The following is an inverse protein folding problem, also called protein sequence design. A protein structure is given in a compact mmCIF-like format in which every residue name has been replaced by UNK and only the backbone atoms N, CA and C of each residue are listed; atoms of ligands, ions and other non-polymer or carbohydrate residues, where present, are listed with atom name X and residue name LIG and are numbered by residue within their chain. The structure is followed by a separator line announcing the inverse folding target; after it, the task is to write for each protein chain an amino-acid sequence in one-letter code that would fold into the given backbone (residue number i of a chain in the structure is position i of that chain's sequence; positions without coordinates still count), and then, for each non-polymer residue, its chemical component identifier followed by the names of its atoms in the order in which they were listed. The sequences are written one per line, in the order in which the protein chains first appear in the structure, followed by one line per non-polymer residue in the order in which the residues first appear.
data_IF_003212434293
#
_entry.id   IF_003212434293
#
_cell.length_a   1.000
_cell.length_b   1.000
_cell.length_c   1.000
_cell.angle_alpha   90.00
_cell.angle_beta   90.00
_cell.angle_gamma   90.00
#
_symmetry.space_group_name_H-M   'P 1'
#
loop_
_entity.id
_entity.type
_entity.pdbx_description
1 polymer ?
#
# COMPACT_ATOMS: atom_id res chain seq x y z
N UNK A 1 -23.64 16.68 -9.57
CA UNK A 1 -23.76 17.58 -10.46
C UNK A 1 -23.62 15.85 -11.56
N UNK A 2 -23.22 16.37 -12.83
CA UNK A 2 -23.09 15.43 -13.70
C UNK A 2 -21.60 14.95 -14.37
N UNK A 3 -21.65 13.49 -14.81
CA UNK A 3 -20.40 12.94 -14.33
C UNK A 3 -19.07 13.90 -15.20
N UNK A 4 -17.81 13.39 -14.91
CA UNK A 4 -16.75 15.01 -15.39
C UNK A 4 -16.77 16.19 -14.77
N UNK A 5 -18.10 16.39 -14.05
CA UNK A 5 -18.31 18.24 -13.56
C UNK A 5 -17.18 18.60 -12.58
N UNK A 6 -16.56 17.92 -11.57
CA UNK A 6 -15.92 17.87 -10.49
C UNK A 6 -14.15 18.34 -11.65
N UNK A 7 -14.03 17.03 -12.29
CA UNK A 7 -12.19 17.31 -12.89
C UNK A 7 -12.19 18.19 -13.32
N UNK A 8 -13.31 18.81 -14.56
CA UNK A 8 -13.27 19.78 -15.24
C UNK A 8 -13.42 21.41 -14.77
N UNK A 9 -13.98 21.15 -14.07
CA UNK A 9 -14.06 22.25 -12.78
C UNK A 9 -12.68 23.12 -12.32
N UNK A 10 -12.30 21.76 -11.66
CA UNK A 10 -10.85 22.09 -10.83
C UNK A 10 -9.73 22.15 -11.71
N UNK A 11 -9.38 21.12 -12.84
CA UNK A 11 -8.23 21.27 -13.99
C UNK A 11 -8.20 22.83 -14.20
N UNK A 12 -10.03 23.55 -14.86
CA UNK A 12 -9.43 24.88 -15.01
C UNK A 12 -9.15 25.57 -14.22
N UNK A 13 -8.80 25.30 -12.94
CA UNK A 13 -7.88 26.39 -12.19
C UNK A 13 -6.76 25.80 -11.73
N UNK A 14 -6.24 24.80 -12.71
CA UNK A 14 -4.70 24.71 -12.38
C UNK A 14 -4.63 23.24 -11.56
N UNK A 15 -5.92 22.78 -10.80
CA UNK A 15 -5.78 21.50 -9.83
C UNK A 15 -5.59 19.92 -10.74
N UNK A 16 -4.43 19.45 -9.89
CA UNK A 16 -4.15 18.31 -9.81
C UNK A 16 -5.09 17.40 -9.05
N UNK A 17 -5.76 16.68 -9.79
CA UNK A 17 -7.41 15.84 -8.85
C UNK A 17 -6.78 14.32 -9.35
N UNK A 18 -6.72 13.38 -7.92
CA UNK A 18 -6.93 11.99 -8.24
C UNK A 18 -7.32 11.31 -6.84
N UNK A 19 -7.29 10.23 -7.16
CA UNK A 19 -8.03 9.19 -6.15
C UNK A 19 -6.95 7.75 -6.02
N UNK A 20 -6.76 7.31 -4.71
CA UNK A 20 -6.03 5.89 -4.54
C UNK A 20 -6.71 4.90 -3.53
N UNK A 21 -6.49 3.73 -3.85
CA UNK A 21 -7.16 2.94 -2.92
C UNK A 21 -6.50 2.12 -2.51
N UNK A 22 -6.17 1.95 -1.11
CA UNK A 22 -4.84 0.60 -0.21
C UNK A 22 -5.66 -0.22 0.50
N UNK A 23 -5.53 -1.26 1.34
CA UNK A 23 -5.36 -1.99 1.68
C UNK A 23 -6.59 -1.46 3.41
N UNK A 24 -6.34 -0.70 3.54
CA UNK A 24 -6.78 -0.05 4.70
C UNK A 24 -7.30 1.52 4.11
N UNK A 25 -7.34 1.89 3.16
CA UNK A 25 -7.94 3.33 3.46
C UNK A 25 -8.25 3.42 1.85
N UNK A 26 -9.26 4.50 1.35
CA UNK A 26 -9.66 5.04 -0.04
C UNK A 26 -8.77 6.48 0.20
N UNK A 27 -8.31 7.21 -0.73
CA UNK A 27 -7.99 8.76 -0.27
C UNK A 27 -8.53 9.62 -1.73
N UNK A 28 -9.07 10.64 -1.41
CA UNK A 28 -9.23 11.87 -2.64
C UNK A 28 -9.05 12.79 -2.61
N UNK A 29 -7.48 13.77 -3.49
CA UNK A 29 -7.14 14.67 -2.74
C UNK A 29 -7.29 15.68 -4.54
N UNK A 30 -6.96 16.94 -4.13
CA UNK A 30 -7.36 18.27 -4.56
C UNK A 30 -5.99 18.70 -4.64
N UNK A 31 -5.09 18.93 -5.53
CA UNK A 31 -3.72 20.22 -5.11
C UNK A 31 -4.17 21.12 -6.42
N UNK A 32 -3.94 22.68 -5.73
CA UNK A 32 -4.28 23.74 -6.45
C UNK A 32 -3.95 24.61 -5.84
N UNK A 33 -3.88 25.92 -6.59
CA UNK A 33 -3.69 27.40 -6.40
C UNK A 33 -4.91 27.68 -5.55
N UNK A 34 -4.44 28.37 -4.16
CA UNK A 34 -5.74 28.77 -3.31
C UNK A 34 -6.88 30.24 -4.33
N UNK A 35 -6.10 30.29 -5.17
CA UNK A 35 -7.11 31.69 -5.99
C UNK A 35 -6.78 32.92 -5.35
N UNK A 36 -7.37 33.92 -5.71
CA UNK A 36 -7.41 35.07 -5.06
C UNK A 36 -9.39 35.17 -4.01
N UNK A 37 -8.38 35.52 -2.86
CA UNK A 37 -9.36 35.50 -1.63
C UNK A 37 -9.28 33.94 -1.09
N UNK A 38 -8.84 33.29 -1.58
CA UNK A 38 -9.40 31.78 -1.71
C UNK A 38 -10.52 30.98 -2.30
N UNK A 39 -11.04 31.82 -3.40
CA UNK A 39 -11.60 31.47 -4.21
C UNK A 39 -11.74 30.11 -4.58
N UNK A 40 -10.97 29.39 -5.36
CA UNK A 40 -10.65 28.48 -5.81
C UNK A 40 -10.45 27.33 -4.48
N UNK A 41 -9.56 27.38 -3.43
CA UNK A 41 -9.88 26.52 -2.34
C UNK A 41 -11.59 26.42 -1.92
N UNK A 42 -12.02 27.26 -1.69
CA UNK A 42 -13.47 26.90 -1.23
C UNK A 42 -14.23 26.17 -2.59
N UNK A 43 -14.22 26.64 -3.35
CA UNK A 43 -15.13 26.21 -4.60
C UNK A 43 -14.33 24.04 -4.43
N UNK A 44 -13.04 24.22 -4.20
CA UNK A 44 -12.49 22.87 -4.13
C UNK A 44 -13.14 21.69 -3.01
N UNK A 45 -13.42 22.66 -1.35
CA UNK A 45 -14.08 22.36 -0.25
C UNK A 45 -15.18 21.97 -0.63
N UNK A 46 -16.27 22.74 -1.03
CA UNK A 46 -17.72 22.84 -1.56
C UNK A 46 -17.50 21.16 -2.74
N UNK A 47 -17.33 21.32 -3.99
CA UNK A 47 -16.90 20.22 -4.47
C UNK A 47 -16.51 19.20 -3.89
N UNK A 48 -15.71 18.99 -3.05
CA UNK A 48 -15.64 17.36 -2.30
C UNK A 48 -16.32 17.14 -1.56
N UNK A 49 -17.26 17.57 -1.02
CA UNK A 49 -18.16 17.83 0.17
C UNK A 49 -19.39 17.35 -0.94
N UNK A 50 -19.59 17.62 -1.77
CA UNK A 50 -21.00 17.40 -2.87
C UNK A 50 -20.76 15.94 -3.12
N UNK A 51 -19.19 15.54 -3.93
CA UNK A 51 -18.64 14.50 -4.17
C UNK A 51 -19.21 13.45 -2.77
N UNK A 52 -18.68 13.61 -1.51
CA UNK A 52 -18.48 12.52 -0.58
C UNK A 52 -20.05 12.25 0.27
N UNK A 53 -20.65 13.56 -0.43
CA UNK A 53 -22.48 13.14 0.99
C UNK A 53 -23.71 12.89 -0.40
N UNK A 54 -23.52 13.12 -1.63
CA UNK A 54 -24.51 12.91 -2.29
C UNK A 54 -23.65 12.52 -3.62
N UNK A 55 -23.04 11.04 -4.28
CA UNK A 55 -23.00 10.65 -5.55
C UNK A 55 -23.85 10.22 -5.77
N UNK A 56 -23.76 10.72 -7.57
CA UNK A 56 -24.77 10.10 -8.19
C UNK A 56 -24.92 8.97 -9.03
N UNK A 57 -23.87 8.28 -8.90
CA UNK A 57 -23.20 7.05 -9.34
C UNK A 57 -23.81 6.51 -10.61
N UNK A 58 -24.35 7.23 -11.58
CA UNK A 58 -25.18 7.13 -12.54
C UNK A 58 -25.24 5.57 -13.35
N UNK A 59 -26.26 4.80 -13.55
CA UNK A 59 -26.11 3.66 -14.08
C UNK A 59 -25.28 3.33 -15.50
N UNK A 60 -25.44 4.42 -16.34
CA UNK A 60 -25.09 5.04 -17.62
C UNK A 60 -23.53 4.72 -17.35
N UNK A 61 -22.84 5.45 -16.66
CA UNK A 61 -21.41 5.35 -16.59
C UNK A 61 -20.89 3.87 -15.92
N UNK A 62 -21.98 3.31 -14.69
CA UNK A 62 -20.53 1.99 -14.09
C UNK A 62 -21.44 0.89 -15.33
N UNK A 63 -21.89 0.96 -15.92
CA UNK A 63 -22.40 -0.10 -16.74
C UNK A 63 -23.95 -1.34 -16.60
N UNK A 64 -24.00 -2.02 -17.04
CA UNK A 64 -25.10 -3.10 -16.69
C UNK A 64 -24.10 -4.25 -16.21
N UNK A 65 -24.47 -5.29 -15.44
CA UNK A 65 -24.10 -6.72 -15.27
C UNK A 65 -23.81 -7.31 -16.43
N UNK A 66 -22.87 -8.13 -16.46
CA UNK A 66 -22.31 -8.95 -18.06
C UNK A 66 -21.67 -9.84 -17.56
N UNK A 67 -22.22 -11.01 -18.37
CA UNK A 67 -21.09 -12.22 -18.41
C UNK A 67 -19.99 -12.16 -19.01
N UNK A 68 -18.50 -12.63 -18.36
CA UNK A 68 -17.42 -11.93 -18.72
C UNK A 68 -16.79 -13.30 -20.40
N UNK A 69 -17.37 -13.91 -20.28
CA UNK A 69 -17.23 -14.69 -21.58
C UNK A 69 -18.33 -14.53 -22.99
N UNK A 70 -19.17 -13.25 -22.42
CA UNK A 70 -20.02 -12.80 -23.60
C UNK A 70 -18.98 -12.02 -24.96
N UNK A 71 -18.99 -12.29 -26.01
CA UNK A 71 -18.16 -11.59 -26.79
C UNK A 71 -18.74 -10.64 -27.63
N UNK A 72 -20.27 -10.05 -27.71
CA UNK A 72 -21.13 -9.11 -28.08
C UNK A 72 -20.85 -8.02 -27.04
N UNK A 73 -20.18 -8.41 -25.22
CA UNK A 73 -20.10 -7.10 -25.10
C UNK A 73 -18.80 -6.42 -25.51
N UNK A 74 -18.83 -4.83 -25.81
CA UNK A 74 -17.98 -4.04 -26.51
C UNK A 74 -18.37 -2.58 -25.46
N UNK A 75 -19.06 -2.73 -24.53
CA UNK A 75 -19.05 -1.83 -23.63
C UNK A 75 -17.69 -1.02 -23.30
N UNK A 76 -17.57 0.15 -23.08
CA UNK A 76 -15.98 0.41 -22.72
C UNK A 76 -16.60 1.61 -21.16
N UNK A 77 -17.53 1.25 -20.59
CA UNK A 77 -17.83 2.19 -19.39
C UNK A 77 -16.77 1.45 -17.95
N UNK A 78 -17.05 2.57 -17.12
CA UNK A 78 -16.21 1.80 -15.71
C UNK A 78 -15.75 0.79 -15.27
N UNK A 79 -16.74 0.12 -15.30
CA UNK A 79 -16.75 -1.57 -14.70
C UNK A 79 -15.62 -2.48 -15.72
N UNK A 80 -15.74 -2.02 -17.23
CA UNK A 80 -14.97 -2.83 -17.85
C UNK A 80 -13.76 -2.56 -18.13
N UNK A 81 -13.52 -0.85 -17.61
CA UNK A 81 -12.18 -0.32 -17.42
C UNK A 81 -11.44 -1.12 -16.40
N UNK A 82 -12.12 -1.15 -15.35
CA UNK A 82 -11.82 -1.77 -14.25
C UNK A 82 -11.25 -3.24 -14.36
N UNK A 83 -11.81 -4.20 -15.44
CA UNK A 83 -11.84 -5.62 -15.90
C UNK A 83 -10.26 -5.44 -16.04
N UNK A 84 -10.39 -4.52 -17.66
CA UNK A 84 -8.96 -4.58 -18.27
C UNK A 84 -7.93 -3.80 -17.12
N UNK A 85 -8.01 -3.44 -16.26
CA UNK A 85 -7.20 -2.84 -15.41
C UNK A 85 -6.46 -4.28 -14.18
N UNK A 86 -7.44 -5.01 -13.51
CA UNK A 86 -7.21 -6.31 -13.38
C UNK A 86 -6.53 -7.43 -13.80
N UNK A 87 -7.00 -7.28 -15.41
CA UNK A 87 -6.37 -8.44 -16.61
C UNK A 87 -4.98 -7.81 -16.93
N UNK A 88 -4.63 -6.70 -16.94
CA UNK A 88 -3.50 -5.57 -17.24
C UNK A 88 -2.67 -6.21 -15.68
N UNK A 89 -2.81 -5.84 -14.33
CA UNK A 89 -2.18 -6.53 -13.62
C UNK A 89 -2.13 -7.64 -12.90
N UNK A 90 -2.84 -8.59 -13.44
CA UNK A 90 -2.75 -10.33 -13.89
C UNK A 90 -1.37 -10.49 -14.56
N UNK A 91 -1.48 -9.48 -15.68
CA UNK A 91 -0.41 -10.41 -16.54
C UNK A 91 1.02 -9.97 -15.70
N UNK A 92 1.02 -9.41 -14.72
CA UNK A 92 2.26 -8.63 -14.19
C UNK A 92 3.12 -9.97 -13.42
N UNK A 93 4.31 -10.29 -13.83
CA UNK A 93 4.91 -11.61 -12.85
C UNK A 93 5.04 -11.57 -11.36
N UNK A 94 5.14 -9.78 -11.17
CA UNK A 94 5.41 -9.84 -9.55
C UNK A 94 4.41 -9.68 -9.00
N UNK A 95 3.09 -9.34 -9.50
CA UNK A 95 1.63 -9.33 -8.90
C UNK A 95 1.12 -10.50 -8.60
N UNK A 96 1.74 -11.66 -9.38
CA UNK A 96 1.25 -13.10 -9.76
C UNK A 96 2.06 -13.94 -7.91
N UNK A 97 2.96 -13.17 -8.00
CA UNK A 97 4.29 -13.79 -6.98
C UNK A 97 3.20 -12.84 -5.56
N UNK A 98 3.33 -11.99 -5.43
CA UNK A 98 2.83 -11.12 -4.17
C UNK A 98 1.21 -11.81 -3.85
N UNK A 99 0.35 -11.74 -4.82
CA UNK A 99 -0.70 -12.28 -4.29
C UNK A 99 -0.91 -13.67 -4.36
N UNK A 100 -0.03 -14.90 -4.91
CA UNK A 100 -0.12 -16.01 -4.27
C UNK A 100 1.07 -16.18 -2.39
N UNK A 101 1.95 -14.91 -2.26
CA UNK A 101 2.83 -15.28 -1.11
C UNK A 101 1.57 -14.44 -0.49
N UNK A 102 0.56 -13.35 -0.31
CA UNK A 102 -0.16 -12.81 0.47
C UNK A 102 -1.46 -13.71 0.61
N UNK A 103 -1.99 -14.05 0.02
CA UNK A 103 -3.24 -15.03 -0.15
C UNK A 103 -3.14 -16.34 0.99
N UNK A 104 -1.67 -16.57 1.21
CA UNK A 104 -0.98 -17.68 2.04
C UNK A 104 -0.49 -17.21 3.41
N UNK A 105 -0.04 -15.87 3.47
CA UNK A 105 -0.19 -15.58 4.76
C UNK A 105 -1.14 -15.17 5.78
N UNK A 106 -2.26 -14.77 5.32
CA UNK A 106 -3.61 -14.40 6.01
C UNK A 106 -4.27 -15.54 5.66
N UNK A 107 -5.28 -16.14 7.10
CA UNK A 107 -5.95 -17.20 6.69
C UNK A 107 -7.35 -16.65 6.49
N UNK A 108 -7.54 -15.49 7.66
CA UNK A 108 -8.70 -14.78 8.18
C UNK A 108 -8.88 -13.25 7.85
N UNK A 109 -7.94 -12.72 7.78
CA UNK A 109 -7.70 -11.57 7.78
C UNK A 109 -8.18 -11.08 5.76
N UNK A 110 -8.71 -9.93 5.41
CA UNK A 110 -9.21 -9.60 4.35
C UNK A 110 -7.65 -9.11 3.77
N UNK A 111 -6.85 -8.71 4.12
CA UNK A 111 -5.69 -8.96 3.41
C UNK A 111 -5.12 -9.47 2.29
N UNK A 112 -5.48 -10.83 2.55
CA UNK A 112 -5.16 -11.89 1.62
C UNK A 112 -5.44 -11.59 0.62
N UNK A 113 -6.88 -10.87 0.02
CA UNK A 113 -7.77 -10.08 -1.60
C UNK A 113 -6.45 -9.48 -1.61
N UNK A 114 -6.69 -9.35 -3.68
CA UNK A 114 -6.32 -7.73 -3.90
C UNK A 114 -7.32 -6.82 -3.64
N UNK A 115 -6.98 -5.49 -3.88
CA UNK A 115 -8.12 -4.29 -3.67
C UNK A 115 -8.44 -4.10 -4.55
N UNK A 116 -8.79 -4.51 -5.77
CA UNK A 116 -8.98 -4.18 -6.98
C UNK A 116 -10.22 -5.33 -6.90
N UNK A 117 -10.20 -6.54 -6.32
CA UNK A 117 -11.40 -7.38 -6.70
C UNK A 117 -10.63 -8.09 -7.80
N UNK A 118 -11.83 -8.98 -8.00
CA UNK A 118 -11.92 -10.11 -9.34
C UNK A 118 -12.48 -9.82 -10.24
N UNK A 119 -12.49 -9.91 -11.47
CA UNK A 119 -13.18 -9.79 -12.78
C UNK A 119 -14.70 -10.35 -12.71
N UNK A 120 -14.98 -11.15 -12.09
CA UNK A 120 -16.41 -12.07 -11.37
C UNK A 120 -17.19 -11.01 -10.79
N UNK A 121 -16.54 -10.58 -9.85
CA UNK A 121 -17.27 -9.35 -8.70
C UNK A 121 -17.40 -8.22 -9.67
N UNK A 122 -16.78 -7.91 -10.36
CA UNK A 122 -16.29 -6.48 -11.19
C UNK A 122 -17.59 -6.82 -12.37
N UNK A 123 -18.27 -7.76 -13.21
CA UNK A 123 -18.72 -7.89 -13.93
C UNK A 123 -20.28 -7.76 -13.23
N UNK A 124 -20.77 -8.31 -12.17
CA UNK A 124 -22.03 -8.62 -11.65
C UNK A 124 -22.07 -7.56 -10.63
N UNK A 125 -21.37 -6.98 -10.27
CA UNK A 125 -21.76 -5.75 -8.89
C UNK A 125 -22.46 -4.69 -8.92
N UNK A 126 -23.85 -4.95 -8.32
CA UNK A 126 -24.96 -3.78 -8.88
C UNK A 126 -24.92 -2.16 -8.73
N UNK A 127 -25.02 -1.38 -9.04
CA UNK A 127 -25.40 0.25 -8.79
C UNK A 127 -25.84 -0.14 -7.08
N UNK A 128 -26.99 -1.03 -6.85
CA UNK A 128 -27.27 -0.92 -5.74
C UNK A 128 -26.67 -1.07 -4.38
N UNK A 129 -25.67 -2.36 -4.69
CA UNK A 129 -24.66 -2.70 -4.05
C UNK A 129 -23.46 -1.55 -3.41
N UNK A 130 -23.34 -0.83 -4.76
CA UNK A 130 -22.02 0.01 -4.96
C UNK A 130 -22.53 1.27 -3.68
N UNK A 131 -23.45 1.16 -4.11
CA UNK A 131 -24.68 2.70 -3.08
C UNK A 131 -24.79 2.27 -1.96
N UNK A 132 -24.82 0.61 -1.54
CA UNK A 132 -24.81 0.38 0.00
C UNK A 132 -23.75 0.40 0.52
N UNK A 133 -22.49 -0.09 0.01
CA UNK A 133 -21.26 -0.15 0.37
C UNK A 133 -20.94 1.15 1.00
N UNK A 134 -21.15 2.52 -0.31
CA UNK A 134 -20.79 3.69 0.08
C UNK A 134 -21.93 4.13 1.33
N UNK A 135 -22.91 4.16 1.25
CA UNK A 135 -23.60 4.60 2.51
C UNK A 135 -23.35 3.79 3.55
N UNK A 136 -22.30 2.60 3.93
CA UNK A 136 -21.93 2.00 4.92
C UNK A 136 -21.05 2.68 5.23
N UNK A 137 -19.85 2.64 4.35
CA UNK A 137 -18.28 2.86 4.55
C UNK A 137 -18.00 4.62 4.80
N UNK A 138 -19.22 5.51 3.89
CA UNK A 138 -18.61 6.93 3.61
C UNK A 138 -19.49 7.31 4.66
N UNK A 139 -19.32 7.48 5.96
CA UNK A 139 -19.62 8.23 7.24
C UNK A 139 -18.83 8.90 7.74
N UNK A 140 -19.11 10.21 8.62
CA UNK A 140 -18.71 10.58 9.14
C UNK A 140 -17.68 10.43 10.06
N UNK A 141 -17.90 9.22 10.95
CA UNK A 141 -16.88 8.73 11.94
C UNK A 141 -15.98 7.66 11.16
N UNK A 142 -15.86 7.34 9.75
CA UNK A 142 -15.22 6.92 9.05
C UNK A 142 -14.11 7.91 8.18
N UNK A 143 -14.48 8.93 7.81
CA UNK A 143 -13.72 9.89 7.43
C UNK A 143 -13.31 10.64 7.91
N UNK A 144 -12.11 11.16 7.46
CA UNK A 144 -10.83 12.68 8.14
C UNK A 144 -10.83 13.76 6.31
N UNK A 145 -11.31 14.45 6.93
CA UNK A 145 -10.81 15.77 5.98
C UNK A 145 -9.79 16.14 6.73
N UNK A 146 -8.71 16.64 5.70
CA UNK A 146 -7.83 17.30 5.66
C UNK A 146 -7.31 18.40 4.55
N UNK A 147 -6.50 19.49 4.99
CA UNK A 147 -6.76 20.65 4.14
C UNK A 147 -5.06 20.81 4.70
N UNK A 148 -4.12 20.92 3.79
CA UNK A 148 -2.57 21.67 4.00
C UNK A 148 -2.49 22.65 2.77
N UNK A 149 -1.89 24.16 3.64
CA UNK A 149 -1.51 24.92 2.94
C UNK A 149 -1.77 26.58 3.77
N UNK A 150 -1.63 27.44 2.99
CA UNK A 150 -1.88 28.75 3.44
C UNK A 150 -3.11 29.30 3.37
N UNK A 151 -4.02 29.69 4.51
CA UNK A 151 -5.23 29.65 4.76
C UNK A 151 -5.53 29.97 6.06
N UNK A 152 -6.63 30.81 6.07
CA UNK A 152 -7.18 31.52 7.55
C UNK A 152 -7.54 30.12 7.66
N UNK A 153 -7.43 29.66 9.22
CA UNK A 153 -7.96 28.50 9.41
C UNK A 153 -9.47 28.28 10.40
N UNK A 154 -9.95 29.28 10.87
CA UNK A 154 -11.04 29.91 11.40
C UNK A 154 -12.37 29.47 10.23
N UNK A 155 -12.23 30.49 9.09
CA UNK A 155 -12.50 30.50 7.91
C UNK A 155 -12.91 29.38 7.01
N UNK A 156 -11.56 28.93 7.29
CA UNK A 156 -12.10 27.33 6.40
C UNK A 156 -12.47 26.21 7.60
N UNK A 157 -12.71 25.95 8.26
CA UNK A 157 -13.00 25.28 9.50
C UNK A 157 -14.11 25.56 9.15
N UNK A 158 -15.01 26.49 9.50
CA UNK A 158 -16.10 26.80 9.42
C UNK A 158 -16.95 26.20 7.88
N UNK A 159 -16.26 26.52 7.41
CA UNK A 159 -16.55 26.00 5.87
C UNK A 159 -16.54 24.76 5.39
N UNK A 160 -15.70 24.59 6.11
CA UNK A 160 -15.84 22.71 6.12
C UNK A 160 -16.71 21.69 7.26
N UNK A 161 -17.14 22.67 8.40
CA UNK A 161 -18.03 22.02 8.96
C UNK A 161 -19.37 21.99 8.61
N UNK A 162 -19.74 23.42 7.42
CA UNK A 162 -20.78 23.45 7.02
C UNK A 162 -21.14 22.80 6.22
N UNK A 163 -20.21 22.41 5.02
CA UNK A 163 -20.28 21.61 3.40
C UNK A 163 -20.13 20.50 3.77
N UNK A 164 -19.63 19.83 4.99
CA UNK A 164 -19.46 18.21 5.01
C UNK A 164 -20.50 17.83 5.96
N UNK A 165 -21.52 18.21 5.75
CA UNK A 165 -22.80 17.95 7.51
C UNK A 165 -23.58 16.38 6.93
N UNK A 166 -23.30 15.68 7.30
CA UNK A 166 -23.77 14.46 6.97
C UNK A 166 -25.27 13.72 8.15
N UNK A 167 -25.88 14.77 7.91
CA UNK A 167 -26.93 14.17 8.83
C UNK A 167 -27.59 13.36 8.49
N UNK A 168 -28.37 12.30 9.21
CA UNK A 168 -28.41 11.20 9.30
C UNK A 168 -28.06 10.20 8.79
N UNK A 169 -27.00 9.98 8.51
CA UNK A 169 -25.80 8.92 8.10
C UNK A 169 -25.89 7.71 9.14
N UNK A 170 -25.84 6.83 9.16
CA UNK A 170 -25.55 5.62 9.93
C UNK A 170 -24.28 6.07 10.38
N UNK A 171 -23.68 5.33 11.66
CA UNK A 171 -22.01 4.77 12.04
C UNK A 171 -21.78 3.97 11.29
N UNK A 172 -20.38 4.18 10.56
CA UNK A 172 -19.55 3.19 9.90
C UNK A 172 -19.85 1.94 10.61
N UNK A 173 -19.67 0.45 9.74
CA UNK A 173 -19.80 -0.88 10.46
C UNK A 173 -18.54 -1.01 11.30
N UNK A 174 -18.64 -2.18 12.23
CA UNK A 174 -17.65 -2.50 13.37
C UNK A 174 -16.38 -3.08 12.24
N UNK A 175 -15.77 -2.42 13.11
CA UNK A 175 -13.84 -2.80 12.12
C UNK A 175 -13.73 -3.77 12.33
N UNK A 176 -13.01 -4.72 11.54
CA UNK A 176 -12.20 -6.36 11.16
C UNK A 176 -11.22 -6.33 12.78
N UNK A 177 -12.04 -7.38 13.60
CA UNK A 177 -10.72 -7.49 14.46
C UNK A 177 -9.51 -8.82 14.79
N UNK A 178 -10.02 -9.49 13.68
CA UNK A 178 -9.13 -10.95 13.83
C UNK A 178 -7.97 -10.60 13.21
N UNK A 179 -6.90 -10.59 14.18
CA UNK A 179 -5.55 -10.73 13.27
C UNK A 179 -5.09 -12.02 13.08
N UNK A 180 -4.22 -12.56 12.21
CA UNK A 180 -3.47 -13.45 11.66
C UNK A 180 -2.42 -13.05 12.79
N UNK A 181 -1.89 -14.65 12.94
CA UNK A 181 -0.39 -14.83 13.53
C UNK A 181 0.33 -15.55 12.47
N UNK A 182 1.61 -15.41 12.28
CA UNK A 182 2.66 -16.25 11.29
C UNK A 182 2.58 -17.47 11.54
N UNK A 183 2.17 -18.20 10.78
CA UNK A 183 2.57 -19.61 10.27
C UNK A 183 3.33 -20.63 11.21
N UNK A 184 3.03 -21.98 11.72
CA UNK A 184 4.00 -22.63 12.17
C UNK A 184 4.94 -23.65 11.92
N UNK A 185 5.04 -22.97 10.27
CA UNK A 185 5.43 -23.85 9.63
C UNK A 185 5.70 -22.93 7.95
N UNK A 186 6.99 -23.52 7.11
CA UNK A 186 7.10 -22.94 6.08
C UNK A 186 6.16 -22.90 5.16
N UNK A 187 5.63 -22.52 4.43
CA UNK A 187 4.72 -22.32 3.05
C UNK A 187 5.50 -22.19 2.27
N UNK A 188 5.35 -22.86 1.11
CA UNK A 188 5.85 -22.86 -0.40
C UNK A 188 4.72 -23.35 -1.26
N UNK A 189 5.00 -22.02 -2.01
CA UNK A 189 3.74 -21.82 -3.15
C UNK A 189 4.25 -21.63 -4.75
N UNK A 190 3.83 -23.14 -5.67
CA UNK A 190 4.37 -22.66 -7.04
C UNK A 190 3.88 -22.33 -7.99
N UNK A 191 4.11 -21.59 -9.05
CA UNK A 191 2.92 -21.06 -9.76
C UNK A 191 3.95 -21.44 -11.25
N UNK A 192 3.25 -21.46 -12.27
CA UNK A 192 4.12 -21.20 -13.59
C UNK A 192 3.50 -20.22 -14.24
N UNK A 193 4.17 -19.20 -14.98
CA UNK A 193 3.43 -18.17 -16.40
C UNK A 193 4.49 -17.91 -17.45
N UNK A 194 3.78 -17.46 -18.14
CA UNK A 194 4.33 -16.92 -19.06
C UNK A 194 5.77 -15.88 -18.94
N UNK A 195 6.68 -16.30 -18.56
CA UNK A 195 8.34 -15.33 -18.52
C UNK A 195 9.36 -16.18 -18.88
N UNK A 196 10.65 -15.31 -19.16
CA UNK A 196 11.98 -16.30 -19.30
C UNK A 196 12.96 -16.19 -17.85
N UNK A 197 12.13 -15.64 -17.06
CA UNK A 197 12.99 -15.78 -15.62
C UNK A 197 12.27 -16.45 -14.47
N UNK A 198 12.66 -16.81 -13.81
CA UNK A 198 11.73 -17.27 -12.56
C UNK A 198 11.89 -16.28 -11.22
N UNK A 199 10.66 -15.70 -10.80
CA UNK A 199 10.37 -15.02 -9.59
C UNK A 199 10.58 -15.72 -8.04
N UNK A 200 11.20 -14.87 -7.16
CA UNK A 200 11.30 -15.72 -5.59
C UNK A 200 10.74 -14.58 -4.86
N UNK A 201 9.40 -14.56 -3.78
CA UNK A 201 9.23 -13.97 -2.75
C UNK A 201 9.47 -14.85 -1.30
N UNK A 202 9.71 -14.04 -0.15
CA UNK A 202 9.77 -14.91 1.12
C UNK A 202 8.60 -13.57 1.60
N UNK A 203 7.84 -13.94 2.10
CA UNK A 203 7.07 -13.07 2.90
C UNK A 203 6.59 -13.26 4.01
N UNK A 204 6.90 -12.52 4.97
CA UNK A 204 7.03 -12.41 6.61
C UNK A 204 5.51 -11.56 7.11
N UNK A 205 4.75 -11.81 8.73
CA UNK A 205 4.09 -11.18 8.93
C UNK A 205 4.68 -10.18 9.92
N UNK A 206 4.25 -8.63 10.12
CA UNK A 206 4.83 -7.59 10.72
C UNK A 206 3.93 -7.43 11.78
N UNK A 207 4.55 -6.62 11.93
CA UNK A 207 3.34 -5.65 13.61
C UNK A 207 2.43 -5.07 13.07
N UNK A 208 1.72 -4.13 13.75
CA UNK A 208 0.72 -3.69 13.45
C UNK A 208 0.98 -2.17 13.27
N UNK A 209 0.66 -1.24 12.35
CA UNK A 209 0.82 -0.02 11.66
C UNK A 209 1.32 1.34 13.38
N UNK A 210 0.39 0.80 13.95
CA UNK A 210 0.73 1.61 15.13
C UNK A 210 1.95 1.30 16.19
N UNK A 211 2.53 0.35 16.03
CA UNK A 211 3.93 -0.34 17.10
C UNK A 211 4.91 0.77 16.32
N UNK A 212 5.19 1.86 16.26
CA UNK A 212 5.73 2.65 15.47
C UNK A 212 7.46 2.81 15.76
N UNK A 213 7.99 1.68 17.28
CA UNK A 213 9.17 1.47 16.78
C UNK A 213 9.39 0.22 16.27
N UNK A 214 9.00 -1.03 16.35
CA UNK A 214 9.21 -2.06 15.52
C UNK A 214 9.12 -1.53 14.19
N UNK A 215 8.04 -1.39 13.76
CA UNK A 215 8.12 -0.56 12.22
C UNK A 215 9.60 -0.15 11.59
N UNK A 216 9.67 1.18 12.54
CA UNK A 216 10.90 1.84 12.16
C UNK A 216 12.13 0.71 12.10
N UNK A 217 12.28 -0.16 13.13
CA UNK A 217 13.13 -1.13 13.08
C UNK A 217 13.08 -2.09 11.65
N UNK A 218 12.03 -2.40 11.26
CA UNK A 218 12.13 -3.11 9.71
C UNK A 218 11.88 -2.50 8.82
N UNK A 219 11.71 -1.11 8.99
CA UNK A 219 12.35 0.35 7.62
C UNK A 219 13.89 0.17 7.54
N UNK A 220 14.62 0.02 8.77
CA UNK A 220 16.44 -0.04 8.68
C UNK A 220 16.68 -1.68 8.52
N UNK A 221 15.85 -2.37 8.96
CA UNK A 221 16.18 -3.99 8.36
C UNK A 221 15.83 -3.75 6.87
N UNK A 222 14.90 -3.16 6.46
CA UNK A 222 14.95 -3.43 4.84
C UNK A 222 15.73 -3.03 3.68
N UNK A 223 15.88 -1.85 4.37
CA UNK A 223 17.00 -0.71 4.07
C UNK A 223 18.53 -1.70 3.87
N UNK A 224 18.94 -1.89 4.98
CA UNK A 224 20.07 -2.65 5.18
C UNK A 224 20.06 -4.17 4.38
N UNK A 225 19.00 -4.84 4.37
CA UNK A 225 19.01 -6.01 3.75
C UNK A 225 18.96 -6.19 1.99
N UNK A 226 17.99 -5.03 1.61
CA UNK A 226 17.79 -4.95 0.20
C UNK A 226 17.40 -3.31 -0.50
N UNK A 227 17.56 -2.75 0.08
CA UNK A 227 17.11 -1.16 -0.57
C UNK A 227 17.97 -0.72 -1.17
N UNK A 228 19.43 -0.54 -1.76
CA UNK A 228 20.14 0.04 -2.37
C UNK A 228 21.54 -0.95 -2.71
N UNK A 229 21.87 -0.14 -3.96
CA UNK A 229 23.14 -1.18 -4.13
C UNK A 229 23.91 -1.60 -3.14
N UNK A 230 23.82 -0.70 -2.32
CA UNK A 230 24.76 -0.79 -1.11
C UNK A 230 24.01 -1.87 0.15
N UNK A 231 23.19 -2.18 0.00
CA UNK A 231 22.45 -3.41 0.59
C UNK A 231 23.57 -4.84 0.77
N UNK A 232 22.74 -5.53 1.41
CA UNK A 232 23.61 -6.86 2.03
C UNK A 232 23.05 -8.21 0.57
N UNK A 233 21.73 -8.53 0.12
CA UNK A 233 21.24 -8.63 -0.88
C UNK A 233 22.38 -8.27 -2.38
N UNK A 234 22.35 -7.04 -2.44
CA UNK A 234 22.91 -6.06 -3.61
C UNK A 234 24.26 -6.75 -3.95
N UNK A 235 24.51 -6.77 -2.49
CA UNK A 235 26.49 -6.64 -2.59
C UNK A 235 26.77 -7.66 -2.91
N UNK A 236 26.02 -9.05 -2.17
CA UNK A 236 26.42 -10.22 -1.98
C UNK A 236 25.96 -11.49 -2.93
N UNK A 237 24.59 -11.22 -4.10
CA UNK A 237 23.90 -11.67 -4.44
C UNK A 237 24.29 -11.38 -6.05
N UNK A 238 24.26 -10.28 -5.93
CA UNK A 238 24.54 -9.59 -7.25
C UNK A 238 26.16 -8.84 -7.51
N UNK A 239 26.92 -8.26 -6.66
CA UNK A 239 27.78 -7.53 -7.06
C UNK A 239 28.93 -8.84 -6.92
N UNK A 240 29.10 -9.70 -5.96
CA UNK A 240 30.45 -10.13 -5.86
C UNK A 240 29.98 -11.66 -5.78
N UNK A 241 28.67 -12.29 -6.63
CA UNK A 241 28.49 -13.13 -7.36
C UNK A 241 29.62 -13.66 -8.33
N UNK A 242 30.37 -15.02 -8.28
CA UNK A 242 31.21 -15.29 -9.91
C UNK A 242 30.58 -15.76 -10.49
N UNK A 243 28.97 -15.53 -10.79
CA UNK A 243 28.53 -15.77 -11.89
C UNK A 243 26.87 -15.32 -11.33
N UNK A 244 26.19 -14.73 -12.63
CA UNK A 244 24.98 -14.23 -12.60
C UNK A 244 23.69 -14.89 -12.16
N UNK A 245 23.42 -15.08 -11.40
CA UNK A 245 22.11 -16.06 -10.63
C UNK A 245 21.02 -15.23 -10.83
N UNK A 246 21.15 -14.04 -10.62
CA UNK A 246 19.88 -12.72 -9.98
C UNK A 246 20.30 -11.60 -11.18
N UNK A 247 18.88 -11.02 -11.22
CA UNK A 247 18.74 -9.84 -11.81
C UNK A 247 18.34 -8.80 -11.06
N UNK A 248 17.66 -9.04 -10.03
CA UNK A 248 17.20 -8.25 -8.88
C UNK A 248 17.35 -9.11 -8.20
N UNK A 249 17.43 -8.72 -6.42
CA UNK A 249 17.63 -8.94 -5.07
C UNK A 249 17.08 -8.04 -4.18
N UNK A 250 15.99 -7.78 -3.25
CA UNK A 250 15.79 -6.39 -2.97
C UNK A 250 14.73 -6.71 -1.37
N UNK A 251 14.58 -5.93 -0.40
CA UNK A 251 13.68 -6.48 0.87
C UNK A 251 12.98 -5.11 1.03
N UNK A 252 11.57 -5.21 1.25
CA UNK A 252 10.75 -4.39 1.39
C UNK A 252 9.69 -4.84 2.22
N UNK A 253 9.43 -3.71 3.01
CA UNK A 253 8.50 -3.70 4.18
C UNK A 253 7.03 -2.19 4.18
N UNK A 254 5.97 -3.35 4.09
CA UNK A 254 4.34 -2.75 3.67
C UNK A 254 3.92 -2.40 5.14
N UNK A 255 3.43 -1.58 5.80
CA UNK A 255 2.69 -1.64 6.44
C UNK A 255 1.50 -1.02 5.97
N UNK A 256 0.32 -1.82 7.20
CA UNK A 256 -0.90 -2.16 7.05
C UNK A 256 -1.51 -1.55 8.64
N UNK A 257 -2.51 -1.16 8.52
CA UNK A 257 -3.36 -0.82 9.89
C UNK A 257 -2.94 -2.24 10.84
N UNK A 258 -3.56 -3.29 10.78
CA UNK A 258 -3.53 -4.84 11.34
C UNK A 258 -2.27 -5.85 11.37
N UNK A 259 -1.25 -5.76 10.99
CA UNK A 259 -0.56 -6.29 10.59
C UNK A 259 0.49 -5.76 9.07
N UNK A 260 1.49 -5.66 9.40
CA UNK A 260 2.81 -5.49 8.22
C UNK A 260 3.05 -6.47 7.20
N UNK A 261 3.54 -6.32 6.09
CA UNK A 261 4.62 -7.56 5.14
C UNK A 261 5.68 -7.44 5.17
N UNK A 262 6.59 -8.13 5.84
CA UNK A 262 7.96 -7.93 5.37
C UNK A 262 8.38 -8.72 4.26
N UNK A 263 9.08 -8.76 3.19
CA UNK A 263 9.35 -9.18 1.59
C UNK A 263 10.17 -9.24 1.68
N UNK A 264 11.17 -9.65 1.02
CA UNK A 264 12.55 -10.49 0.38
C UNK A 264 12.12 -11.06 -0.80
N UNK A 265 12.56 -10.60 -1.60
CA UNK A 265 12.14 -10.68 -3.40
C UNK A 265 13.34 -11.55 -4.12
N UNK A 266 13.78 -11.58 -5.08
CA UNK A 266 14.42 -12.17 -6.20
C UNK A 266 14.00 -12.79 -7.91
N UNK A 267 14.65 -11.75 -8.52
CA UNK A 267 14.36 -12.66 -9.80
C UNK A 267 15.94 -13.06 -10.38
N UNK A 268 15.52 -14.32 -11.30
CA UNK A 268 16.66 -14.97 -11.17
C UNK A 268 16.56 -16.25 -12.16
N UNK A 269 18.07 -16.88 -12.86
CA UNK A 269 17.95 -17.84 -13.87
C UNK A 269 16.86 -18.64 -13.62
N UNK A 270 16.03 -19.48 -14.53
CA UNK A 270 14.94 -20.75 -13.60
C UNK A 270 16.00 -21.64 -13.69
N UNK A 271 17.14 -22.05 -14.44
CA UNK A 271 18.11 -23.17 -13.95
C UNK A 271 18.78 -23.41 -12.83
N UNK A 272 19.01 -22.11 -12.30
CA UNK A 272 19.61 -21.81 -10.86
C UNK A 272 18.38 -22.00 -9.30
N UNK A 273 17.27 -22.19 -10.07
CA UNK A 273 16.45 -22.01 -8.71
C UNK A 273 16.97 -22.81 -7.16
N UNK A 274 17.64 -23.85 -6.92
CA UNK A 274 17.78 -24.43 -5.62
C UNK A 274 18.62 -23.52 -5.16
N UNK A 275 19.67 -23.27 -6.04
CA UNK A 275 20.84 -22.87 -5.82
C UNK A 275 20.46 -20.81 -4.86
N UNK A 276 19.39 -20.69 -6.08
CA UNK A 276 18.92 -18.91 -5.64
C UNK A 276 18.38 -19.15 -4.53
N UNK A 277 17.33 -19.51 -3.76
CA UNK A 277 16.56 -20.67 -2.73
C UNK A 277 17.48 -20.17 -1.80
N UNK A 278 18.46 -20.84 -1.55
CA UNK A 278 19.42 -21.56 -0.89
C UNK A 278 20.09 -19.93 -0.71
N UNK A 279 20.63 -19.44 -1.48
CA UNK A 279 21.43 -18.01 -1.62
C UNK A 279 20.50 -17.05 -0.62
N UNK A 280 19.29 -16.79 -1.52
CA UNK A 280 18.48 -15.61 -0.37
C UNK A 280 17.92 -16.12 1.27
N UNK A 281 18.12 -17.71 1.39
CA UNK A 281 17.50 -17.44 2.86
C UNK A 281 18.68 -17.67 3.32
N UNK A 282 19.95 -17.82 3.04
CA UNK A 282 21.36 -17.79 3.80
C UNK A 282 21.76 -16.01 4.11
N UNK A 283 20.92 -15.05 2.88
CA UNK A 283 21.19 -13.71 3.40
C UNK A 283 20.42 -13.30 5.07
N UNK A 284 18.54 -14.03 4.50
CA UNK A 284 18.15 -13.49 5.48
C UNK A 284 18.39 -14.05 7.07
N UNK A 285 19.50 -15.68 7.14
CA UNK A 285 19.62 -16.22 8.06
C UNK A 285 20.58 -15.36 8.65
N UNK A 286 22.04 -14.25 7.74
CA UNK A 286 23.21 -14.04 7.84
C UNK A 286 22.45 -12.19 8.44
N UNK A 287 21.35 -12.15 8.72
CA UNK A 287 20.93 -10.88 9.15
C UNK A 287 20.74 -11.36 11.06
N UNK A 288 20.38 -12.57 11.25
CA UNK A 288 20.06 -13.07 12.36
C UNK A 288 21.51 -13.57 13.18
N UNK A 289 22.33 -13.83 11.86
CA UNK A 289 23.40 -14.67 12.65
C UNK A 289 24.64 -13.59 12.91
N UNK A 290 24.89 -12.74 11.77
CA UNK A 290 25.77 -11.83 11.52
C UNK A 290 25.31 -10.72 12.14
N UNK A 291 26.20 -9.92 12.88
CA UNK A 291 26.11 -8.73 13.62
C UNK A 291 25.22 -7.75 12.85
N UNK A 292 24.51 -6.61 12.65
CA UNK A 292 24.50 -5.87 12.09
C UNK A 292 25.45 -4.77 12.29
N UNK A 293 25.85 -3.87 11.73
CA UNK A 293 27.15 -2.87 11.94
C UNK A 293 26.67 -1.38 12.33
N UNK A 294 27.54 -1.14 12.79
CA UNK A 294 26.97 0.67 13.36
C UNK A 294 27.27 1.16 11.94
N UNK A 295 27.64 1.07 11.57
CA UNK A 295 27.83 1.81 9.69
C UNK A 295 26.44 1.24 8.99
N UNK A 296 25.97 -0.03 9.22
CA UNK A 296 24.89 0.22 8.27
C UNK A 296 23.77 0.65 9.11
N UNK A 297 23.66 0.83 10.47
CA UNK A 297 22.73 1.32 10.99
C UNK A 297 22.25 2.90 10.81
N UNK A 298 23.91 3.57 10.90
CA UNK A 298 24.06 4.77 10.86
C UNK A 298 23.35 5.34 9.37
N UNK A 299 24.03 4.31 8.61
CA UNK A 299 23.46 5.12 7.09
C UNK A 299 21.94 4.37 6.75
N UNK A 300 21.30 3.50 7.39
CA UNK A 300 19.54 3.41 7.01
C UNK A 300 19.18 4.58 7.89
N UNK A 301 19.37 4.66 9.15
CA UNK A 301 19.03 6.21 9.80
C UNK A 301 19.22 7.46 8.78
N UNK A 302 20.26 7.62 8.41
CA UNK A 302 20.55 8.75 7.27
C UNK A 302 19.37 8.82 6.53
N UNK A 303 18.88 7.58 5.98
CA UNK A 303 18.40 7.53 4.63
C UNK A 303 16.53 7.88 5.12
N UNK A 304 16.13 6.89 6.26
CA UNK A 304 15.00 7.19 6.88
C UNK A 304 14.85 8.94 6.85
N UNK A 305 16.00 9.48 7.63
CA UNK A 305 15.74 11.20 8.24
C UNK A 305 15.26 12.02 6.84
N UNK A 306 16.25 11.34 5.78
CA UNK A 306 16.05 12.34 4.11
C UNK A 306 14.71 11.94 3.57
N UNK A 307 13.92 10.73 3.59
CA UNK A 307 12.87 10.54 3.36
C UNK A 307 11.72 11.47 4.45
N UNK A 308 12.06 11.40 5.77
CA UNK A 308 11.16 12.01 6.40
C UNK A 308 10.98 13.78 6.34
N UNK A 309 12.24 14.04 5.98
CA UNK A 309 12.24 15.38 5.61
C UNK A 309 11.88 15.83 4.15
N UNK A 310 12.09 15.37 2.99
CA UNK A 310 11.03 15.28 1.55
C UNK A 310 9.48 14.91 2.17
N UNK A 311 9.32 14.05 3.00
CA UNK A 311 7.67 14.21 3.09
C UNK A 311 6.86 15.00 4.08
N UNK A 312 8.02 16.32 4.04
CA UNK A 312 7.49 17.27 4.50
C UNK A 312 7.29 18.78 3.45
N UNK A 313 8.08 18.72 2.28
CA UNK A 313 8.50 19.54 1.42
C UNK A 313 7.29 20.17 0.45
N UNK A 314 6.09 19.25 0.09
CA UNK A 314 5.11 19.72 0.04
C UNK A 314 3.53 19.39 0.69
N UNK A 315 2.53 20.73 -0.16
CA UNK A 315 1.49 20.28 0.71
C UNK A 315 0.63 19.19 0.62
N UNK A 316 1.01 18.35 -0.50
CA UNK A 316 0.39 16.42 -1.33
C UNK A 316 1.17 15.73 0.12
N UNK A 317 2.50 15.75 0.28
CA UNK A 317 3.07 14.64 1.01
C UNK A 317 2.92 14.79 2.27
N UNK A 318 2.94 16.50 3.06
CA UNK A 318 2.35 16.75 4.08
C UNK A 318 0.41 16.01 4.18
N UNK A 319 -0.25 16.51 3.46
CA UNK A 319 -1.54 16.07 3.67
C UNK A 319 -1.43 13.89 3.34
N UNK A 320 -0.53 13.88 2.85
CA UNK A 320 -0.62 12.12 2.66
C UNK A 320 -0.36 11.68 4.34
N UNK A 321 0.91 11.99 4.58
CA UNK A 321 1.51 11.51 5.89
C UNK A 321 0.81 11.74 7.19
N UNK A 322 0.42 13.39 6.92
CA UNK A 322 -1.34 12.93 8.02
C UNK A 322 -2.41 12.31 7.84
N UNK A 323 -3.02 12.18 6.47
CA UNK A 323 -3.71 10.93 6.27
C UNK A 323 -3.40 9.73 6.59
N UNK A 324 -2.32 9.15 6.56
CA UNK A 324 -1.46 8.04 6.91
C UNK A 324 -1.53 7.84 8.58
N UNK A 325 -1.17 8.33 9.01
CA UNK A 325 -0.95 8.62 10.88
C UNK A 325 -2.64 8.72 11.41
N UNK A 326 -3.54 9.48 11.08
CA UNK A 326 -5.07 9.61 10.77
C UNK A 326 -5.56 8.19 10.98
N UNK A 327 -5.45 7.57 9.65
CA UNK A 327 -6.67 6.65 9.17
C UNK A 327 -6.12 5.42 9.20
N UNK A 328 -4.49 5.50 9.15
CA UNK A 328 -3.72 3.80 9.60
C UNK A 328 -3.12 3.87 10.78
N UNK A 329 -2.60 4.46 11.32
CA UNK A 329 -1.81 4.39 12.42
C UNK A 329 -3.35 4.64 13.67
N UNK A 330 -4.33 6.21 13.61
CA UNK A 330 -4.94 5.74 14.24
C UNK A 330 -4.46 6.91 15.66
N UNK A 331 -3.43 7.76 15.45
CA UNK A 331 -2.65 8.43 16.32
C UNK A 331 -1.55 9.86 15.35
N UNK A 332 -1.83 10.58 15.71
CA UNK A 332 -0.99 11.31 15.22
C UNK A 332 0.23 12.27 15.69
N UNK A 333 0.28 11.37 17.34
CA UNK A 333 1.20 11.96 17.90
C UNK A 333 2.89 11.15 17.58
N UNK A 334 2.51 9.85 16.98
CA UNK A 334 3.48 8.84 16.49
C UNK A 334 4.26 9.94 14.78
N UNK A 335 3.89 10.80 14.31
CA UNK A 335 4.66 11.47 13.41
C UNK A 335 5.67 12.56 14.48
N UNK A 336 5.11 13.35 15.59
CA UNK A 336 6.21 13.82 16.48
C UNK A 336 7.06 12.60 17.38
N UNK A 337 6.81 11.54 17.34
CA UNK A 337 7.65 10.71 18.02
C UNK A 337 8.91 9.66 17.40
N UNK A 338 8.02 9.84 15.60
CA UNK A 338 9.23 9.07 14.50
C UNK A 338 10.93 9.63 14.68
N UNK A 339 11.16 10.61 14.74
CA UNK A 339 12.65 10.54 14.58
C UNK A 339 13.13 11.17 16.06
N UNK A 340 12.99 10.54 16.65
CA UNK A 340 13.13 10.38 18.53
C UNK A 340 13.07 9.27 18.49
N UNK A 341 12.13 8.10 18.14
CA UNK A 341 12.17 7.18 18.21
C UNK A 341 13.31 6.36 16.79
N UNK A 342 13.49 6.78 16.07
CA UNK A 342 14.56 6.37 14.98
C UNK A 342 15.86 6.70 15.89
N UNK A 343 16.15 7.77 16.32
CA UNK A 343 17.37 8.19 17.16
C UNK A 343 17.76 6.93 18.11
N UNK A 344 17.27 6.44 18.74
CA UNK A 344 16.79 5.46 20.01
C UNK A 344 17.23 4.19 19.30
N UNK A 345 16.95 3.57 18.36
CA UNK A 345 17.23 2.36 18.01
C UNK A 345 18.40 1.82 17.45
N UNK A 346 18.81 0.84 18.45
CA UNK A 346 20.45 0.31 19.08
C UNK A 346 20.22 -1.32 17.53
N UNK A 347 21.49 -1.54 17.72
CA UNK A 347 21.91 -2.68 16.78
C UNK A 347 21.01 -3.70 17.46
N UNK A 348 20.98 -3.61 18.71
CA UNK A 348 19.94 -5.35 19.99
C UNK A 348 19.14 -5.20 19.54
N UNK A 349 17.91 -4.04 19.22
CA UNK A 349 16.82 -3.33 19.10
C UNK A 349 16.52 -4.75 17.85
N UNK A 350 17.72 -3.95 16.55
CA UNK A 350 17.48 -4.60 15.48
C UNK A 350 18.03 -6.55 15.26
N UNK A 351 18.66 -6.39 16.03
CA UNK A 351 18.83 -8.03 16.44
C UNK A 351 17.40 -8.78 17.05
N UNK A 352 16.41 -8.03 17.66
CA UNK A 352 15.36 -8.45 18.49
C UNK A 352 14.18 -8.70 17.59
N UNK A 353 14.14 -7.42 17.07
CA UNK A 353 13.11 -7.89 15.44
C UNK A 353 13.22 -8.76 14.50
N UNK A 354 14.40 -8.35 14.03
CA UNK A 354 14.74 -9.36 13.10
C UNK A 354 14.71 -11.09 13.09
N UNK A 355 14.90 -11.60 14.58
CA UNK A 355 14.41 -12.74 15.71
C UNK A 355 12.51 -13.32 15.38
N UNK A 356 12.68 -12.18 16.00
CA UNK A 356 11.03 -12.44 15.84
C UNK A 356 10.17 -12.51 14.59
N UNK A 357 10.14 -11.41 13.58
CA UNK A 357 9.99 -11.29 12.59
C UNK A 357 10.19 -12.01 11.29
N UNK A 358 11.47 -12.33 10.99
CA UNK A 358 12.07 -12.75 10.12
C UNK A 358 12.85 -14.12 10.07
N UNK A 359 11.33 -15.09 10.52
CA UNK A 359 11.81 -16.43 10.76
C UNK A 359 11.23 -17.08 9.91
N UNK A 360 12.75 -17.91 9.37
CA UNK A 360 12.06 -18.65 8.14
C UNK A 360 11.09 -19.76 7.99
N UNK A 361 11.45 -20.50 9.46
CA UNK A 361 10.63 -21.39 9.70
C UNK A 361 8.60 -21.12 9.68
N UNK A 362 8.75 -19.90 9.54
CA UNK A 362 7.29 -19.10 9.41
C UNK A 362 7.00 -18.51 8.29
N UNK A 363 8.07 -18.25 7.25
CA UNK A 363 7.53 -17.52 6.30
C UNK A 363 6.54 -18.17 4.96
N UNK A 364 5.98 -17.33 4.50
CA UNK A 364 5.24 -17.92 3.03
C UNK A 364 6.52 -17.50 2.12
N UNK A 365 6.66 -18.29 1.33
CA UNK A 365 7.23 -18.52 -0.09
C UNK A 365 6.77 -19.04 -0.89
N UNK A 366 6.43 -18.03 -2.49
CA UNK A 366 6.41 -17.87 -3.57
C UNK A 366 7.30 -18.02 -4.40
N UNK A 367 6.57 -18.80 -5.40
CA UNK A 367 7.83 -18.85 -6.45
C UNK A 367 7.04 -18.73 -7.98
N UNK A 368 7.11 -18.64 -8.80
CA UNK A 368 6.51 -17.98 -10.26
C UNK A 368 7.92 -18.53 -11.08
N UNK A 369 7.75 -19.75 -11.40
CA UNK A 369 8.55 -20.61 -12.93
C UNK A 369 7.87 -20.00 -14.36
N UNK A 370 8.88 -20.21 -15.17
CA UNK A 370 8.90 -20.22 -16.92
C UNK A 370 7.98 -21.32 -17.23
N UNK A 371 6.72 -21.44 -17.81
CA UNK A 371 6.05 -22.39 -18.30
C UNK A 371 6.70 -23.05 -19.14
N UNK A 372 7.00 -25.02 -19.73
CA UNK A 372 7.62 -24.83 -20.40
C UNK A 372 7.18 -25.49 -21.72
#
# INVERSE_FOLDING_TARGET
HKAGYFDKTLEAKGAIVNAATWKDYTFYYVTLPKGAEGKDLNLAIELHADMMLDPVLPEEEIGAPFELDNPEVTDKRERHVVIEEIRMRKDQNWTKVYNACNFNMYKKHPYKRDVIGTPEIISQVTRDEIMNYYQTYYSPENMTTIIVGDFDKEKILAKVEKEFDFKGRPNAPKKFNEIDTPTDHTIVVESKGQTNTSYLMFGFLGPKANQLKENIELDIVSIILGESTSSRMYQNLIEKQPEQIFMLANAEHYQFKDGNNFFVQANFKPEKKEKAIELVKKEIENLINNQITEEELEKAKKKIKSRFAYAAETVSEIGETIGYYMTVCEDLKLIEEYLKDLESITIKDLETTVKKYLNINNAVISILEPEK
#
